data_IF_400292870955
#
_entry.id   IF_400292870955
#
_cell.length_a   1.000
_cell.length_b   1.000
_cell.length_c   1.000
_cell.angle_alpha   90.00
_cell.angle_beta   90.00
_cell.angle_gamma   90.00
#
_symmetry.space_group_name_H-M   'P 1'
#
loop_
_entity.id
_entity.type
_entity.pdbx_description
1 polymer ?
#
# COMPACT_ATOMS: atom_id res chain seq x y z
N UNK A 1 -40.36 -28.03 24.17
CA UNK A 1 -39.73 -28.28 24.99
C UNK A 1 -38.44 -27.81 25.16
N UNK A 2 -37.86 -27.19 26.33
CA UNK A 2 -36.80 -26.46 26.31
C UNK A 2 -35.70 -27.45 27.17
N UNK A 3 -35.02 -27.78 26.97
CA UNK A 3 -34.06 -28.30 27.94
C UNK A 3 -32.98 -27.53 28.50
N UNK A 4 -32.95 -27.37 29.50
CA UNK A 4 -32.05 -26.49 30.24
C UNK A 4 -30.54 -27.20 30.90
N UNK A 5 -29.60 -27.20 30.39
CA UNK A 5 -28.64 -27.64 30.80
C UNK A 5 -27.72 -27.15 32.17
N UNK A 6 -28.05 -27.25 33.03
CA UNK A 6 -27.05 -26.61 34.12
C UNK A 6 -25.93 -27.27 34.37
N UNK A 7 -24.52 -26.83 34.19
CA UNK A 7 -23.48 -27.25 34.49
C UNK A 7 -22.92 -26.82 35.65
N UNK A 8 -23.14 -27.68 36.69
CA UNK A 8 -22.37 -27.72 37.80
C UNK A 8 -21.03 -27.49 37.97
N UNK A 9 -20.19 -26.11 38.27
CA UNK A 9 -19.41 -25.49 38.82
C UNK A 9 -18.70 -26.50 39.89
N UNK A 10 -17.16 -27.53 40.02
CA UNK A 10 -17.08 -28.35 41.18
C UNK A 10 -15.79 -27.09 41.47
N UNK A 11 -16.14 -26.52 42.60
CA UNK A 11 -15.22 -25.76 43.63
C UNK A 11 -14.46 -27.08 43.85
N UNK A 12 -13.33 -27.04 43.11
CA UNK A 12 -11.60 -27.48 43.80
C UNK A 12 -10.58 -26.21 44.73
N UNK A 13 -10.57 -26.67 45.38
CA UNK A 13 -9.68 -26.05 46.69
C UNK A 13 -8.57 -26.10 46.53
N UNK A 14 -7.31 -25.09 45.99
CA UNK A 14 -5.97 -24.64 45.87
C UNK A 14 -5.74 -24.52 47.31
N UNK A 15 -5.03 -25.27 47.15
CA UNK A 15 -4.20 -24.86 49.27
C UNK A 15 -2.87 -23.45 48.50
N UNK A 16 -3.41 -23.33 49.68
CA UNK A 16 -2.46 -21.10 49.70
C UNK A 16 -1.12 -22.16 50.22
N UNK A 17 -0.14 -21.87 49.10
CA UNK A 17 1.33 -21.88 49.77
C UNK A 17 1.98 -21.37 48.43
N UNK A 18 2.16 -20.15 47.33
CA UNK A 18 3.30 -20.05 46.85
C UNK A 18 4.55 -19.71 47.75
N UNK A 19 6.10 -20.33 46.64
CA UNK A 19 6.78 -20.02 47.93
C UNK A 19 7.35 -18.54 47.53
N UNK A 20 7.81 -18.07 48.42
CA UNK A 20 8.34 -16.48 48.31
C UNK A 20 9.68 -16.53 47.47
N UNK A 21 9.36 -15.75 45.97
CA UNK A 21 10.20 -15.61 45.34
C UNK A 21 10.68 -14.28 46.09
N UNK A 22 12.27 -14.59 46.34
CA UNK A 22 13.28 -13.72 46.77
C UNK A 22 13.63 -12.76 45.20
N UNK A 23 12.77 -11.36 45.14
CA UNK A 23 13.53 -10.49 44.29
C UNK A 23 14.73 -9.94 44.34
N UNK A 24 15.57 -10.91 43.65
CA UNK A 24 16.81 -10.21 42.97
C UNK A 24 16.31 -9.15 41.99
N UNK A 25 15.87 -8.19 42.56
CA UNK A 25 16.25 -6.80 41.42
C UNK A 25 17.50 -6.53 41.02
N UNK A 26 17.65 -7.33 39.83
CA UNK A 26 18.74 -6.88 39.24
C UNK A 26 17.93 -5.68 38.40
N UNK A 27 18.97 -4.41 38.92
CA UNK A 27 18.24 -3.50 37.70
C UNK A 27 18.52 -3.35 36.16
N UNK A 28 18.10 -4.06 35.70
CA UNK A 28 18.68 -4.40 34.09
C UNK A 28 18.75 -2.89 33.45
N UNK A 29 19.54 -2.12 33.88
CA UNK A 29 19.49 -0.79 33.19
C UNK A 29 19.50 -1.48 31.64
N UNK A 30 18.06 -0.93 31.17
CA UNK A 30 17.79 -1.47 29.42
C UNK A 30 18.76 -0.12 28.86
N UNK A 31 19.66 -0.66 28.08
CA UNK A 31 20.69 0.11 27.11
C UNK A 31 19.78 1.10 26.38
N UNK A 32 19.97 1.89 26.62
CA UNK A 32 19.23 3.10 25.80
C UNK A 32 19.49 3.44 24.51
N UNK A 33 18.40 2.60 23.40
CA UNK A 33 18.93 2.46 22.17
C UNK A 33 19.19 3.76 21.63
N UNK A 34 20.67 3.83 21.04
CA UNK A 34 20.58 5.31 20.17
C UNK A 34 21.09 5.12 18.90
N UNK A 35 20.34 5.70 17.99
CA UNK A 35 19.81 5.31 16.60
C UNK A 35 21.18 5.36 15.34
N UNK A 36 21.12 4.25 14.58
CA UNK A 36 22.36 4.77 13.72
C UNK A 36 21.81 6.41 12.67
N UNK A 37 22.67 6.70 12.32
CA UNK A 37 22.16 8.11 11.36
C UNK A 37 21.92 7.63 10.05
N UNK A 38 22.06 6.64 9.41
CA UNK A 38 21.24 6.34 8.53
C UNK A 38 20.02 5.10 8.67
N UNK A 39 19.58 4.92 9.74
CA UNK A 39 18.32 3.76 9.94
C UNK A 39 17.18 4.45 9.57
N UNK A 40 16.42 3.99 9.39
CA UNK A 40 15.09 3.96 8.81
C UNK A 40 14.22 3.23 9.75
N UNK A 41 13.41 4.32 10.61
CA UNK A 41 12.62 3.76 11.49
C UNK A 41 10.94 4.40 10.63
N UNK A 42 10.19 3.57 10.23
CA UNK A 42 9.37 4.14 9.51
C UNK A 42 8.00 3.32 10.03
N UNK A 43 6.74 3.72 9.23
CA UNK A 43 5.39 3.40 9.40
C UNK A 43 4.83 3.22 8.14
N UNK A 44 4.01 2.28 7.86
CA UNK A 44 3.20 2.53 6.87
C UNK A 44 1.70 2.98 6.95
N UNK A 45 1.50 4.04 6.29
CA UNK A 45 -0.18 4.71 6.35
C UNK A 45 -0.77 4.57 4.93
N UNK A 46 -1.38 3.27 5.04
CA UNK A 46 -2.24 2.82 4.07
C UNK A 46 -3.49 4.07 3.16
N UNK A 47 -4.20 3.77 2.27
CA UNK A 47 -5.19 4.40 1.91
C UNK A 47 -6.67 4.58 3.23
N UNK A 48 -6.63 3.37 3.69
CA UNK A 48 -7.38 3.21 4.43
C UNK A 48 -7.62 4.11 6.07
N UNK A 49 -6.00 5.18 5.83
CA UNK A 49 -5.91 5.87 7.43
C UNK A 49 -5.71 6.86 6.92
N UNK A 50 -5.43 7.47 5.16
CA UNK A 50 -5.48 8.46 4.81
C UNK A 50 -6.95 9.55 5.23
N UNK A 51 -6.55 11.11 5.76
CA UNK A 51 -7.48 12.05 5.92
C UNK A 51 -8.69 11.90 5.23
N UNK A 52 -9.86 11.84 5.26
CA UNK A 52 -11.20 12.60 4.57
C UNK A 52 -10.78 13.88 3.67
N UNK A 53 -10.62 14.01 2.18
CA UNK A 53 -9.97 15.11 1.40
C UNK A 53 -11.02 15.71 1.42
N UNK A 54 -13.03 14.90 1.47
CA UNK A 54 -14.22 15.73 1.34
C UNK A 54 -14.33 16.53 2.60
N UNK A 55 -13.80 16.65 3.22
CA UNK A 55 -14.11 17.71 4.68
C UNK A 55 -13.42 18.91 4.52
N UNK A 56 -12.75 18.96 3.43
CA UNK A 56 -11.84 20.16 2.81
C UNK A 56 -10.55 20.09 3.35
N UNK A 57 -9.80 21.57 2.26
CA UNK A 57 -8.23 21.54 3.51
C UNK A 57 -7.93 21.61 4.61
N UNK A 58 -8.95 22.40 5.27
CA UNK A 58 -8.09 22.46 6.62
C UNK A 58 -8.47 21.64 7.53
N UNK A 59 -9.46 20.62 7.69
CA UNK A 59 -9.63 19.42 8.51
C UNK A 59 -8.56 18.52 7.49
N UNK A 60 -8.66 18.11 6.40
CA UNK A 60 -7.12 17.67 5.97
C UNK A 60 -6.38 17.68 6.38
N UNK A 61 -5.69 18.51 6.40
CA UNK A 61 -4.00 19.16 7.23
C UNK A 61 -4.42 19.07 8.75
N UNK A 62 -5.60 19.43 9.51
CA UNK A 62 -5.58 19.11 10.68
C UNK A 62 -5.22 17.50 10.85
N UNK A 63 -5.91 16.82 10.21
CA UNK A 63 -5.51 15.25 10.52
C UNK A 63 -4.25 15.00 10.28
N UNK A 64 -3.46 15.38 8.78
CA UNK A 64 -2.38 14.72 8.59
C UNK A 64 -1.56 15.29 9.42
N UNK A 65 -1.95 16.47 10.09
CA UNK A 65 -0.50 17.09 11.18
C UNK A 65 -0.46 16.34 12.00
N UNK A 66 -1.68 15.94 13.12
CA UNK A 66 -1.76 15.23 13.98
C UNK A 66 -1.26 13.33 14.01
N UNK A 67 -1.19 12.90 12.61
CA UNK A 67 -0.91 11.49 12.42
C UNK A 67 1.05 11.57 12.20
N UNK A 68 1.27 12.47 11.43
CA UNK A 68 2.54 12.91 10.94
C UNK A 68 3.01 12.84 12.93
N UNK A 69 2.83 14.04 13.77
CA UNK A 69 3.20 14.77 14.68
C UNK A 69 3.24 13.27 15.60
N UNK A 70 2.49 12.29 15.68
CA UNK A 70 2.16 11.02 16.39
C UNK A 70 3.03 10.18 16.15
N UNK A 71 3.49 10.51 14.76
CA UNK A 71 4.62 9.21 14.32
C UNK A 71 6.10 9.86 14.50
N UNK A 72 6.14 11.28 14.53
CA UNK A 72 7.56 11.81 15.04
C UNK A 72 7.67 11.75 16.80
N UNK A 73 6.63 11.79 17.55
CA UNK A 73 6.37 11.45 19.01
C UNK A 73 6.73 10.10 19.29
N UNK A 74 6.62 9.05 18.41
CA UNK A 74 6.95 7.72 18.83
C UNK A 74 8.18 7.25 17.82
N UNK A 75 9.25 8.46 17.65
CA UNK A 75 10.61 8.55 17.41
C UNK A 75 11.13 7.73 16.18
N UNK A 76 9.82 7.50 15.05
CA UNK A 76 9.96 6.80 14.17
C UNK A 76 10.33 8.65 12.64
N UNK A 77 11.31 7.99 11.60
CA UNK A 77 11.61 9.13 10.75
C UNK A 77 10.77 9.45 9.34
N UNK A 78 10.30 8.27 9.19
CA UNK A 78 10.09 7.87 7.60
C UNK A 78 8.50 7.93 7.77
N UNK A 79 8.00 7.98 6.70
CA UNK A 79 6.64 7.36 6.50
C UNK A 79 6.53 6.63 5.21
N UNK A 80 5.57 6.38 4.71
CA UNK A 80 5.29 5.14 3.57
C UNK A 80 3.71 5.52 3.42
N UNK A 81 3.56 6.59 2.32
CA UNK A 81 2.11 6.92 2.27
C UNK A 81 1.38 6.41 1.03
N UNK A 82 0.51 5.43 1.07
CA UNK A 82 -0.43 5.53 -0.07
C UNK A 82 -0.77 5.77 -0.91
N UNK A 83 -0.31 6.72 -1.52
CA UNK A 83 -0.59 7.81 -2.96
C UNK A 83 -1.13 6.86 -3.64
N UNK A 84 -0.84 5.76 -4.51
CA UNK A 84 -1.81 5.00 -5.24
C UNK A 84 -2.11 3.56 -4.80
N UNK A 85 -3.21 2.99 -4.27
CA UNK A 85 -3.55 2.13 -3.60
C UNK A 85 -4.18 1.14 -4.73
N UNK A 86 -4.86 1.79 -5.77
CA UNK A 86 -5.10 1.29 -6.86
C UNK A 86 -4.90 1.37 -8.07
N UNK A 87 -5.65 1.63 -9.38
CA UNK A 87 -5.24 2.72 -10.57
C UNK A 87 -5.92 3.76 -10.04
N UNK A 88 -5.49 4.70 -8.97
CA UNK A 88 -6.66 5.76 -8.56
C UNK A 88 -4.96 6.67 -7.80
N UNK A 89 -5.70 7.93 -7.61
CA UNK A 89 -4.55 9.11 -6.92
C UNK A 89 -4.94 9.68 -5.90
N UNK A 90 -4.12 10.14 -4.88
CA UNK A 90 -4.61 11.31 -3.86
C UNK A 90 -4.29 12.60 -4.22
N UNK A 91 -3.69 12.82 -5.78
CA UNK A 91 -3.14 14.23 -6.32
C UNK A 91 -3.97 14.33 -7.76
N UNK A 92 -3.63 15.78 -8.23
CA UNK A 92 -4.42 15.77 -9.20
C UNK A 92 -3.48 15.19 -10.34
N UNK A 93 -3.69 13.58 -10.79
CA UNK A 93 -2.93 13.00 -12.12
C UNK A 93 -3.70 13.22 -13.03
N UNK A 94 -2.87 13.48 -14.18
CA UNK A 94 -2.96 13.18 -15.92
C UNK A 94 -3.89 12.13 -15.77
N UNK A 95 -3.49 10.37 -15.47
CA UNK A 95 -3.37 9.60 -15.73
C UNK A 95 -4.33 8.52 -15.27
N UNK A 96 -4.47 8.77 -13.70
CA UNK A 96 -5.40 8.35 -12.76
C UNK A 96 -6.63 8.94 -12.39
N UNK A 97 -7.65 8.69 -12.22
CA UNK A 97 -8.68 9.09 -11.42
C UNK A 97 -8.61 9.47 -9.90
N UNK A 98 -8.97 10.29 -9.45
CA UNK A 98 -9.32 10.35 -8.01
C UNK A 98 -9.39 8.99 -7.39
N UNK A 99 -8.82 8.95 -6.00
CA UNK A 99 -9.00 7.65 -5.11
C UNK A 99 -10.43 7.85 -4.65
N UNK A 100 -10.95 6.78 -4.30
CA UNK A 100 -12.24 6.85 -3.97
C UNK A 100 -12.74 6.55 -2.71
N UNK A 101 -10.83 6.67 -1.62
CA UNK A 101 -10.66 6.29 -0.23
C UNK A 101 -10.64 8.05 0.47
N UNK A 102 -9.88 7.99 0.11
CA UNK A 102 -9.30 9.61 0.72
C UNK A 102 -10.20 10.73 0.11
N UNK A 103 -10.33 10.65 -1.48
CA UNK A 103 -11.00 11.86 -2.59
C UNK A 103 -12.54 11.56 -2.74
N UNK A 104 -12.94 9.75 -2.02
CA UNK A 104 -14.36 10.31 -2.36
C UNK A 104 -14.49 9.96 -4.30
N UNK A 105 -13.65 9.62 -4.72
CA UNK A 105 -13.94 9.58 -6.47
C UNK A 105 -13.55 10.87 -7.28
N UNK A 106 -13.57 11.76 -6.76
CA UNK A 106 -13.76 13.09 -7.27
C UNK A 106 -12.59 14.24 -6.40
N UNK A 107 -12.18 15.17 -7.47
CA UNK A 107 -11.56 16.54 -7.22
C UNK A 107 -12.00 17.26 -5.52
N UNK A 108 -11.24 16.86 -4.39
CA UNK A 108 -11.28 17.80 -3.32
C UNK A 108 -11.42 19.31 -3.70
N UNK A 109 -11.09 19.75 -4.66
CA UNK A 109 -10.64 21.44 -4.52
C UNK A 109 -9.30 21.79 -4.57
N UNK A 110 -8.44 20.89 -3.39
CA UNK A 110 -6.85 21.06 -3.38
C UNK A 110 -6.18 20.23 -3.67
N UNK A 111 -5.05 20.20 -3.23
CA UNK A 111 -3.91 18.42 -3.19
C UNK A 111 -3.36 18.49 -2.19
N UNK A 112 -3.82 17.08 -1.77
CA UNK A 112 -3.94 16.14 -0.62
C UNK A 112 -1.75 15.51 -0.96
N UNK A 113 -1.89 15.24 -1.32
CA UNK A 113 -0.42 14.86 -1.51
C UNK A 113 0.50 16.50 -0.96
N UNK A 114 0.34 17.38 -1.64
CA UNK A 114 1.15 18.37 -1.26
C UNK A 114 1.22 18.79 0.07
N UNK A 115 -0.41 18.78 0.65
CA UNK A 115 -0.76 18.99 2.22
C UNK A 115 0.09 17.82 2.99
N UNK A 116 -0.13 16.23 2.41
CA UNK A 116 0.62 15.51 2.85
C UNK A 116 1.93 15.54 3.35
N UNK A 117 2.88 16.16 2.06
CA UNK A 117 4.42 16.35 2.06
C UNK A 117 4.61 17.21 3.03
N UNK A 118 3.94 18.78 2.80
CA UNK A 118 4.15 19.28 3.77
C UNK A 118 3.97 19.32 5.48
N UNK A 119 3.44 18.80 5.43
CA UNK A 119 2.88 18.43 7.08
C UNK A 119 4.12 17.15 7.57
N UNK A 120 4.30 16.16 6.59
CA UNK A 120 5.60 15.19 6.99
C UNK A 120 7.16 16.15 7.46
N UNK A 121 6.91 16.92 6.63
CA UNK A 121 8.32 17.70 6.42
C UNK A 121 8.24 18.41 7.69
N UNK A 122 7.38 18.93 7.97
CA UNK A 122 7.34 20.09 8.93
C UNK A 122 7.29 19.26 10.60
N UNK A 123 7.04 18.03 10.21
CA UNK A 123 7.11 17.04 11.87
C UNK A 123 8.31 16.42 11.81
N UNK A 124 9.50 16.95 10.38
CA UNK A 124 10.47 16.33 10.62
C UNK A 124 10.98 14.92 10.13
N UNK A 125 9.72 14.31 9.48
CA UNK A 125 9.75 12.93 8.87
C UNK A 125 10.21 13.13 7.31
N UNK A 126 10.53 12.18 7.02
CA UNK A 126 10.54 11.85 5.18
C UNK A 126 9.74 10.82 4.81
N UNK A 127 9.00 11.32 3.70
CA UNK A 127 7.61 10.79 3.36
C UNK A 127 8.31 10.66 1.87
N UNK A 128 8.01 9.26 1.67
CA UNK A 128 7.98 7.99 0.48
C UNK A 128 6.13 7.61 -0.06
N UNK A 129 6.39 7.99 -1.58
CA UNK A 129 5.06 8.11 -1.57
C UNK A 129 4.72 6.65 -2.58
N UNK A 130 3.76 5.40 -1.58
CA UNK A 130 3.88 4.39 -1.69
C UNK A 130 2.98 4.18 -3.02
N UNK A 131 2.91 3.31 -3.74
CA UNK A 131 2.20 2.93 -5.03
C UNK A 131 2.27 1.19 -5.11
N UNK A 132 0.80 0.25 -5.32
CA UNK A 132 1.09 -0.16 -5.83
C UNK A 132 0.53 -0.28 -7.44
N UNK A 133 1.44 -0.34 -8.28
CA UNK A 133 1.55 -0.62 -9.28
C UNK A 133 0.74 -1.95 -10.33
N UNK A 134 0.50 -3.11 -9.84
CA UNK A 134 -0.50 -3.30 -10.61
C UNK A 134 -1.66 -3.64 -10.34
N UNK A 135 -2.18 -3.23 -8.94
CA UNK A 135 -3.85 -2.83 -8.93
C UNK A 135 -4.93 -2.15 -9.01
N UNK A 136 -5.76 -2.34 -9.83
CA UNK A 136 -6.39 -1.77 -10.32
C UNK A 136 -7.46 -1.62 -9.71
N UNK A 137 -8.30 -2.46 -8.96
CA UNK A 137 -9.72 -3.15 -8.40
C UNK A 137 -9.53 -4.06 -7.39
N UNK A 138 -10.23 -3.75 -5.94
CA UNK A 138 -10.58 -5.10 -5.11
C UNK A 138 -12.04 -5.60 -5.81
N UNK A 139 -12.56 -5.22 -6.13
CA UNK A 139 -13.73 -5.82 -7.37
C UNK A 139 -13.38 -6.19 -8.49
N UNK A 140 -14.08 -7.42 -8.95
CA UNK A 140 -14.02 -7.97 -10.21
C UNK A 140 -14.82 -7.33 -10.89
N UNK A 141 -15.63 -6.37 -10.85
CA UNK A 141 -16.94 -5.89 -11.76
C UNK A 141 -15.91 -4.44 -12.15
N UNK A 142 -15.77 -4.73 -13.63
CA UNK A 142 -15.37 -3.44 -14.62
C UNK A 142 -16.64 -2.33 -14.67
N UNK A 143 -18.01 -2.22 -14.57
CA UNK A 143 -18.51 -1.52 -14.70
C UNK A 143 -18.22 -0.36 -13.44
N UNK A 144 -17.88 -0.70 -12.25
CA UNK A 144 -17.39 -0.13 -11.21
C UNK A 144 -16.41 0.62 -11.42
N UNK A 145 -15.02 0.71 -12.06
CA UNK A 145 -13.98 1.39 -12.18
C UNK A 145 -14.09 2.61 -12.87
N UNK A 146 -13.76 3.43 -12.37
CA UNK A 146 -14.20 5.09 -12.42
C UNK A 146 -13.91 5.29 -14.18
N UNK A 147 -14.90 6.22 -14.70
CA UNK A 147 -14.90 6.62 -15.93
C UNK A 147 -13.13 7.12 -16.39
N UNK A 148 -12.33 7.76 -15.47
CA UNK A 148 -10.93 8.14 -16.07
C UNK A 148 -9.92 6.95 -15.87
N UNK A 149 -10.69 5.79 -15.35
CA UNK A 149 -9.54 4.87 -15.64
C UNK A 149 -9.03 4.55 -16.70
N UNK A 150 -7.36 4.16 -16.34
CA UNK A 150 -6.74 3.50 -17.81
C UNK A 150 -6.71 2.28 -17.89
N UNK A 151 -7.26 1.31 -16.74
CA UNK A 151 -7.78 0.12 -16.76
C UNK A 151 -8.91 0.03 -18.13
N UNK A 152 -10.25 1.21 -17.79
CA UNK A 152 -10.83 0.89 -18.55
C UNK A 152 -11.12 1.02 -20.33
N UNK A 153 -9.92 2.26 -20.18
CA UNK A 153 -9.30 1.88 -22.13
C UNK A 153 -8.80 0.44 -22.60
N UNK A 154 -8.27 -0.58 -21.41
CA UNK A 154 -7.37 -1.34 -22.24
C UNK A 154 -8.40 -2.77 -21.72
N UNK A 155 -9.50 -2.61 -21.34
CA UNK A 155 -9.76 -3.51 -21.32
C UNK A 155 -10.53 -4.50 -22.74
N UNK A 156 -10.25 -5.98 -22.19
CA UNK A 156 -10.39 -6.64 -23.57
C UNK A 156 -8.98 -6.75 -24.36
N UNK A 157 -7.92 -6.41 -24.16
CA UNK A 157 -6.61 -6.48 -24.23
C UNK A 157 -5.88 -7.49 -23.03
N UNK A 158 -5.07 -7.80 -23.23
CA UNK A 158 -3.82 -8.75 -22.51
C UNK A 158 -3.56 -8.13 -21.55
N UNK A 159 -3.61 -6.84 -21.39
CA UNK A 159 -2.65 -5.87 -20.47
C UNK A 159 -3.72 -5.72 -19.27
N UNK A 160 -5.08 -6.10 -19.52
CA UNK A 160 -5.75 -6.29 -17.84
C UNK A 160 -6.45 -7.58 -17.24
N UNK A 161 -6.05 -8.04 -16.15
CA UNK A 161 -6.43 -9.43 -15.80
C UNK A 161 -7.22 -9.47 -15.24
N UNK A 162 -8.74 -9.61 -15.39
CA UNK A 162 -9.74 -9.77 -14.12
C UNK A 162 -9.84 -11.64 -14.16
N UNK A 163 -9.59 -10.86 -12.54
CA UNK A 163 -9.74 -12.40 -11.17
C UNK A 163 -11.68 -12.04 -10.45
N UNK A 164 -11.58 -13.21 -9.81
CA UNK A 164 -12.55 -12.96 -9.13
C UNK A 164 -12.44 -12.53 -7.68
N UNK A 165 -11.05 -12.20 -7.62
CA UNK A 165 -10.51 -11.01 -6.53
C UNK A 165 -10.25 -10.11 -6.52
N UNK A 166 -10.26 -9.55 -7.63
CA UNK A 166 -9.80 -8.26 -8.50
C UNK A 166 -9.60 -8.07 -9.61
N UNK A 167 -9.45 -6.69 -10.21
CA UNK A 167 -8.73 -6.23 -11.27
C UNK A 167 -7.41 -6.11 -11.19
N UNK A 168 -6.34 -6.68 -12.04
CA UNK A 168 -5.04 -6.31 -11.91
C UNK A 168 -4.45 -5.94 -13.50
N UNK A 169 -3.51 -5.03 -13.10
CA UNK A 169 -2.63 -4.99 -14.77
C UNK A 169 -1.76 -6.04 -14.63
N UNK A 170 -1.55 -6.54 -16.46
CA UNK A 170 -0.36 -7.57 -16.68
C UNK A 170 0.92 -6.87 -15.96
N UNK A 171 1.98 -7.68 -15.22
CA UNK A 171 3.05 -7.42 -14.66
C UNK A 171 4.48 -7.80 -15.78
N UNK A 172 3.83 -8.12 -17.40
CA UNK A 172 4.73 -8.50 -18.27
C UNK A 172 4.26 -7.39 -19.19
N UNK A 173 3.54 -6.72 -18.91
CA UNK A 173 2.73 -5.34 -20.39
C UNK A 173 4.01 -4.57 -20.02
N UNK A 174 4.74 -4.34 -21.77
CA UNK A 174 5.63 -2.80 -21.10
C UNK A 174 5.06 -1.42 -21.60
N UNK A 175 3.38 -1.54 -21.82
CA UNK A 175 2.82 -0.49 -21.92
C UNK A 175 2.04 -0.32 -20.33
N UNK A 176 2.06 -1.26 -19.22
CA UNK A 176 1.76 -1.14 -18.31
C UNK A 176 2.82 -0.82 -17.31
N UNK A 177 4.24 -1.07 -17.90
CA UNK A 177 5.29 -0.31 -17.22
C UNK A 177 5.21 1.39 -17.54
N UNK A 178 5.00 1.53 -19.02
CA UNK A 178 5.52 2.88 -19.74
C UNK A 178 4.03 3.84 -18.49
N UNK A 179 2.92 2.83 -18.67
CA UNK A 179 2.04 4.18 -17.81
C UNK A 179 2.18 4.17 -16.21
N UNK A 180 2.79 3.12 -15.40
CA UNK A 180 3.35 3.04 -14.01
C UNK A 180 4.56 4.14 -14.33
N UNK A 181 5.82 4.49 -15.14
CA UNK A 181 7.03 5.10 -14.93
C UNK A 181 6.21 6.65 -14.97
N UNK A 182 5.06 6.64 -16.03
CA UNK A 182 4.32 7.77 -16.25
C UNK A 182 3.85 8.57 -15.12
N UNK A 183 3.47 7.75 -14.51
CA UNK A 183 2.25 8.60 -12.92
C UNK A 183 3.27 8.07 -11.45
N UNK A 184 4.71 7.61 -11.78
CA UNK A 184 5.61 7.74 -11.06
C UNK A 184 6.42 9.21 -11.29
N UNK A 185 6.65 9.47 -12.75
CA UNK A 185 6.82 10.92 -13.04
C UNK A 185 6.25 11.90 -12.47
N UNK A 186 4.85 11.58 -12.52
CA UNK A 186 4.22 12.46 -11.93
C UNK A 186 4.38 13.03 -10.89
N UNK A 187 4.77 12.38 -9.82
CA UNK A 187 5.02 12.48 -8.60
C UNK A 187 6.46 13.34 -8.85
N UNK A 188 7.97 12.69 -8.91
CA UNK A 188 8.46 13.13 -8.77
C UNK A 188 8.88 14.60 -9.04
N UNK A 189 8.01 15.23 -10.39
CA UNK A 189 8.34 16.32 -10.79
C UNK A 189 7.45 17.49 -9.81
N UNK A 190 5.77 16.79 -9.47
CA UNK A 190 5.08 17.76 -8.74
C UNK A 190 5.53 17.95 -7.27
N UNK A 191 5.96 17.04 -6.39
CA UNK A 191 6.56 17.00 -5.17
C UNK A 191 7.62 16.51 -4.86
N UNK A 192 7.76 17.38 -3.61
CA UNK A 192 9.21 16.88 -3.09
C UNK A 192 9.14 15.80 -1.93
N UNK A 193 8.53 14.87 -2.65
CA UNK A 193 9.06 13.56 -1.68
C UNK A 193 9.90 12.70 -1.78
N UNK A 194 10.82 12.35 -0.35
CA UNK A 194 11.84 11.55 -0.48
C UNK A 194 12.39 10.11 -1.03
N UNK A 195 11.10 9.99 -1.55
CA UNK A 195 11.20 8.68 -2.44
C UNK A 195 10.17 7.93 -2.52
N UNK A 196 10.16 6.80 -3.75
CA UNK A 196 8.62 6.23 -3.85
C UNK A 196 9.16 4.86 -3.40
N UNK A 197 7.80 4.23 -2.80
CA UNK A 197 7.75 2.79 -2.35
C UNK A 197 6.98 2.14 -2.73
N UNK A 198 7.10 0.57 -3.81
CA UNK A 198 6.47 0.27 -4.25
C UNK A 198 5.93 -1.17 -3.62
N UNK A 199 5.11 -1.41 -3.21
CA UNK A 199 4.17 -2.95 -2.56
C UNK A 199 3.09 -3.43 -3.75
N UNK A 200 3.22 -4.71 -3.34
CA UNK A 200 1.77 -5.16 -4.37
C UNK A 200 2.15 -5.36 -5.47
N UNK A 201 3.77 -5.63 -6.07
CA UNK A 201 4.18 -5.73 -7.58
C UNK A 201 4.13 -6.92 -7.86
N UNK A 202 3.49 -8.32 -7.57
CA UNK A 202 3.55 -9.62 -7.70
C UNK A 202 2.30 -9.92 -8.81
N UNK A 203 2.60 -11.00 -9.47
CA UNK A 203 1.32 -12.04 -9.85
C UNK A 203 0.74 -12.28 -9.46
N UNK A 204 -0.53 -11.64 -9.90
CA UNK A 204 -2.25 -11.80 -9.17
C UNK A 204 -2.26 -13.24 -8.76
N UNK A 205 -1.49 -14.22 -9.71
CA UNK A 205 -2.64 -15.46 -9.35
C UNK A 205 -1.13 -16.42 -10.42
N UNK A 206 -1.14 -17.53 -10.07
CA UNK A 206 -0.50 -18.71 -10.86
C UNK A 206 -0.70 -19.05 -11.65
N UNK A 207 -1.92 -18.66 -12.27
CA UNK A 207 -2.69 -19.02 -13.66
C UNK A 207 -1.78 -18.59 -15.09
N UNK A 208 -1.70 -19.77 -15.77
CA UNK A 208 -0.46 -19.80 -16.72
C UNK A 208 -1.19 -19.20 -18.07
N UNK A 209 -2.81 -18.83 -17.66
CA UNK A 209 -3.11 -18.46 -19.20
C UNK A 209 -3.39 -16.53 -19.18
N UNK A 210 -2.53 -15.83 -17.75
CA UNK A 210 -3.45 -14.55 -17.72
C UNK A 210 -2.42 -14.01 -18.96
N UNK A 211 -0.75 -14.25 -19.05
CA UNK A 211 0.04 -13.41 -19.54
C UNK A 211 0.24 -14.52 -20.91
N UNK A 212 -0.26 -15.41 -21.53
CA UNK A 212 -0.14 -16.35 -22.57
C UNK A 212 0.73 -15.83 -23.85
N UNK A 213 0.02 -14.62 -23.83
CA UNK A 213 0.31 -13.78 -25.33
C UNK A 213 1.73 -13.01 -25.09
N UNK A 214 2.37 -12.76 -24.47
CA UNK A 214 3.41 -12.42 -23.76
C UNK A 214 4.52 -13.25 -23.80
N UNK A 215 3.80 -14.56 -23.25
CA UNK A 215 5.26 -15.53 -23.15
C UNK A 215 5.19 -16.08 -24.38
N UNK A 216 4.06 -16.43 -25.35
CA UNK A 216 4.39 -17.17 -26.60
C UNK A 216 5.30 -16.02 -27.04
N UNK A 217 5.32 -14.74 -27.30
CA UNK A 217 5.89 -13.73 -27.74
C UNK A 217 7.01 -13.61 -27.40
N UNK A 218 7.72 -14.17 -26.26
CA UNK A 218 9.00 -13.97 -25.79
C UNK A 218 9.85 -15.40 -26.27
N UNK A 219 9.17 -16.55 -26.23
CA UNK A 219 10.03 -17.71 -26.79
C UNK A 219 9.62 -17.35 -28.49
N UNK A 220 8.81 -17.31 -29.18
CA UNK A 220 8.74 -17.07 -30.46
C UNK A 220 10.06 -15.80 -30.94
N UNK A 221 10.07 -15.14 -30.14
CA UNK A 221 11.03 -13.83 -30.44
C UNK A 221 12.41 -15.16 -29.85
N UNK A 222 12.96 -16.10 -29.33
CA UNK A 222 14.27 -16.94 -29.06
C UNK A 222 14.36 -16.76 -27.72
N UNK A 223 13.34 -16.47 -26.94
CA UNK A 223 13.88 -16.71 -25.48
C UNK A 223 13.51 -17.99 -24.94
N UNK A 224 14.44 -18.31 -23.95
CA UNK A 224 14.66 -19.42 -23.76
C UNK A 224 14.03 -19.94 -22.40
N UNK A 225 13.87 -19.17 -21.55
CA UNK A 225 13.77 -19.29 -19.97
C UNK A 225 12.20 -19.69 -19.84
N UNK A 226 11.77 -20.85 -18.85
CA UNK A 226 10.28 -20.82 -18.82
C UNK A 226 9.66 -20.19 -18.13
N UNK A 227 8.19 -20.45 -18.53
CA UNK A 227 7.30 -19.60 -17.50
C UNK A 227 7.43 -18.73 -16.11
N UNK A 228 8.40 -19.65 -15.32
CA UNK A 228 8.07 -19.05 -13.74
C UNK A 228 9.54 -18.28 -13.50
N UNK A 229 10.09 -18.52 -14.80
CA UNK A 229 10.95 -17.35 -14.73
C UNK A 229 11.43 -16.73 -15.61
N UNK A 230 10.54 -16.27 -16.72
CA UNK A 230 10.46 -15.18 -17.38
C UNK A 230 9.37 -14.31 -16.49
N UNK A 231 8.66 -14.79 -15.90
CA UNK A 231 7.67 -13.99 -14.70
C UNK A 231 7.83 -13.03 -14.23
N UNK A 232 9.14 -13.96 -13.44
CA UNK A 232 9.96 -13.27 -12.58
C UNK A 232 11.18 -11.81 -12.72
N UNK A 233 11.75 -12.27 -13.96
CA UNK A 233 12.58 -11.54 -14.55
C UNK A 233 11.87 -10.20 -15.37
N UNK A 234 10.93 -10.55 -15.58
CA UNK A 234 9.64 -9.10 -15.88
C UNK A 234 9.49 -8.28 -15.11
N UNK A 235 9.10 -8.76 -13.46
CA UNK A 235 8.73 -8.08 -12.26
C UNK A 235 10.30 -7.70 -11.86
N UNK A 236 11.35 -8.03 -12.23
CA UNK A 236 12.69 -7.57 -12.10
C UNK A 236 13.35 -6.23 -12.62
N UNK A 237 12.69 -6.68 -14.15
CA UNK A 237 13.40 -5.62 -14.42
C UNK A 237 12.26 -4.01 -15.02
N UNK A 238 10.54 -4.36 -14.37
CA UNK A 238 10.19 -3.11 -13.83
C UNK A 238 10.24 -2.32 -12.34
N UNK A 239 11.17 -3.55 -11.79
CA UNK A 239 11.75 -2.71 -10.26
C UNK A 239 13.07 -2.30 -10.62
N UNK A 240 13.66 -2.25 -11.23
CA UNK A 240 15.40 -1.68 -11.25
C UNK A 240 15.19 -0.32 -12.29
#
# INVERSE_FOLDING_TARGET
>A
SIVLFCLLCSCARIPAKLPEQTSNSTTETSAVYTPKPDEIRAVWISCYELPDAAQGEEKFRERAEEMFNNVADMKLNTVFVHVRAFADAVYPSKLFPWSKYSCKGSDPGFDPLKVMVECAHRAGLKIHAWINPFRVSSSDNIDSLPQGSPAKKLIGTDTVIQLKNGIYFDPASTDVHALIYDGVREILDGYEVDGIHIDDYFYPTRDESIDRAEYEAYVSGGGDKGLNEWRRDSVSAFAA
#
